data_IF_150086705807
#
_entry.id   IF_150086705807
#
_cell.length_a   1.000
_cell.length_b   1.000
_cell.length_c   1.000
_cell.angle_alpha   90.00
_cell.angle_beta   90.00
_cell.angle_gamma   90.00
#
_symmetry.space_group_name_H-M   'P 1'
#
loop_
_entity.id
_entity.type
_entity.pdbx_description
1 polymer ?
#
# COMPACT_ATOMS: atom_id res chain seq x y z
N UNK A 1 1.46 -5.66 -12.93
CA UNK A 1 1.66 -6.09 -11.07
C UNK A 1 2.76 -5.01 -10.88
N UNK A 2 2.48 -4.10 -9.41
CA UNK A 2 3.54 -3.39 -9.04
C UNK A 2 3.91 -4.47 -8.01
N UNK A 3 5.44 -4.65 -8.86
CA UNK A 3 6.25 -5.57 -8.11
C UNK A 3 7.18 -4.76 -7.35
N UNK A 4 7.16 -4.31 -6.05
CA UNK A 4 7.73 -3.24 -4.86
C UNK A 4 6.77 -2.45 -4.42
N UNK A 5 7.41 -1.78 -3.34
CA UNK A 5 7.00 -0.65 -2.68
C UNK A 5 6.10 0.25 -3.28
N UNK A 6 4.54 0.86 -2.27
CA UNK A 6 3.84 1.24 -3.02
C UNK A 6 3.54 2.51 -2.20
N UNK A 7 3.69 3.97 -2.06
CA UNK A 7 3.12 4.88 -1.73
C UNK A 7 1.91 5.42 -1.86
N UNK A 8 0.65 5.02 -0.64
CA UNK A 8 -0.57 5.45 -0.81
C UNK A 8 -1.10 6.42 0.10
N UNK A 9 -1.24 7.38 -0.92
CA UNK A 9 -1.79 8.90 -0.35
C UNK A 9 -2.58 9.78 -0.86
N UNK A 10 -3.72 9.05 -0.24
CA UNK A 10 -5.29 9.32 -0.69
C UNK A 10 -5.22 10.75 -0.89
N UNK A 11 -5.58 11.44 0.46
CA UNK A 11 -6.08 12.81 1.11
C UNK A 11 -4.66 13.49 2.29
N UNK A 12 -3.56 14.20 1.32
CA UNK A 12 -3.01 15.10 1.99
C UNK A 12 -3.51 15.74 3.07
N UNK A 13 -4.54 16.41 3.61
CA UNK A 13 -5.13 17.00 4.23
C UNK A 13 -5.20 16.13 5.67
N UNK A 14 -5.41 14.65 5.78
CA UNK A 14 -5.26 13.75 6.58
C UNK A 14 -4.23 13.60 7.64
N UNK A 15 -4.60 13.63 9.03
CA UNK A 15 -3.85 13.41 10.03
C UNK A 15 -3.08 12.42 9.90
N UNK A 16 -3.15 11.25 9.39
CA UNK A 16 -2.45 10.01 9.10
C UNK A 16 -1.18 10.32 8.47
N UNK A 17 -1.33 11.46 7.39
CA UNK A 17 0.06 11.37 7.04
C UNK A 17 1.14 13.16 7.28
N UNK A 18 0.01 13.69 7.52
CA UNK A 18 0.37 15.35 7.72
C UNK A 18 1.50 15.31 9.80
N UNK A 19 0.63 14.38 10.36
CA UNK A 19 1.57 14.39 11.70
C UNK A 19 3.18 13.52 11.78
N UNK A 20 2.87 12.81 10.51
CA UNK A 20 4.33 11.71 9.68
C UNK A 20 5.06 12.45 9.19
N UNK A 21 5.18 13.90 8.96
CA UNK A 21 5.78 14.82 7.88
C UNK A 21 5.56 14.94 6.41
N UNK A 22 4.52 14.24 6.13
CA UNK A 22 3.90 13.71 4.86
C UNK A 22 3.10 14.68 4.52
N UNK A 23 3.56 15.87 3.61
CA UNK A 23 2.99 17.26 3.90
C UNK A 23 3.09 17.58 1.65
N UNK A 24 2.02 18.23 1.75
CA UNK A 24 2.54 18.78 0.06
C UNK A 24 3.73 19.53 -0.39
N UNK A 25 4.37 20.22 0.89
CA UNK A 25 5.90 20.59 0.89
C UNK A 25 7.17 19.63 0.16
N UNK A 26 6.84 18.58 1.52
CA UNK A 26 7.73 17.39 1.28
C UNK A 26 7.52 16.56 0.66
N UNK A 27 6.57 16.22 0.06
CA UNK A 27 6.35 15.50 -1.34
C UNK A 27 6.62 16.33 -2.92
N UNK A 28 6.46 17.76 -2.87
CA UNK A 28 6.85 18.33 -4.11
C UNK A 28 8.57 18.25 -3.40
N UNK A 29 9.47 18.38 -2.20
CA UNK A 29 10.64 18.38 -2.44
C UNK A 29 11.29 16.68 -2.92
N UNK A 30 10.59 15.58 -2.46
CA UNK A 30 10.63 14.41 -3.01
C UNK A 30 10.64 14.28 -4.34
N UNK A 31 9.48 14.47 -5.23
CA UNK A 31 9.35 14.93 -6.10
C UNK A 31 10.48 15.74 -7.01
N UNK A 32 10.94 16.87 -6.41
CA UNK A 32 11.88 17.40 -7.35
C UNK A 32 13.48 16.91 -7.58
N UNK A 33 13.72 15.91 -5.80
CA UNK A 33 14.89 15.01 -6.21
C UNK A 33 14.80 13.26 -6.70
N UNK A 34 13.68 13.64 -7.57
CA UNK A 34 13.27 12.50 -8.66
C UNK A 34 13.16 10.74 -7.63
N UNK A 35 12.65 11.62 -6.72
CA UNK A 35 12.56 10.00 -5.65
C UNK A 35 11.11 9.69 -6.05
N UNK A 36 10.14 10.68 -6.10
CA UNK A 36 8.71 10.25 -6.47
C UNK A 36 8.13 10.96 -7.53
N UNK A 37 7.00 10.70 -8.16
CA UNK A 37 6.30 11.10 -8.93
C UNK A 37 4.86 11.55 -8.22
N UNK A 38 4.65 12.84 -8.39
CA UNK A 38 3.74 13.46 -7.00
C UNK A 38 2.76 14.22 -8.44
N UNK A 39 1.32 13.42 -8.13
CA UNK A 39 0.27 13.99 -8.79
C UNK A 39 -0.50 14.97 -7.77
N UNK A 40 -0.29 15.91 -7.77
CA UNK A 40 -0.80 16.85 -6.78
C UNK A 40 -2.15 17.74 -7.21
N UNK A 41 -2.98 17.09 -8.28
CA UNK A 41 -4.31 17.67 -9.05
C UNK A 41 -4.84 16.54 -9.48
N UNK A 42 -4.61 15.38 -10.45
CA UNK A 42 -4.62 14.51 -10.68
C UNK A 42 -4.59 12.93 -9.54
N UNK A 43 -5.16 12.15 -9.56
CA UNK A 43 -5.08 10.77 -8.69
C UNK A 43 -4.68 9.73 -9.81
N UNK A 44 -3.42 9.10 -9.10
CA UNK A 44 -3.17 7.72 -9.68
C UNK A 44 -4.11 6.31 -10.22
N UNK A 45 -3.99 5.68 -10.74
CA UNK A 45 -5.45 4.63 -11.04
C UNK A 45 -4.72 3.65 -11.88
N UNK A 46 -4.94 2.68 -11.32
CA UNK A 46 -4.64 1.29 -12.07
C UNK A 46 -5.91 0.49 -12.24
N UNK A 47 -6.00 0.40 -13.78
CA UNK A 47 -7.13 -0.05 -14.43
C UNK A 47 -6.77 -1.41 -15.05
N UNK A 48 -7.93 -1.83 -15.58
CA UNK A 48 -8.35 -3.13 -16.00
C UNK A 48 -7.75 -4.23 -14.91
N UNK A 49 -8.19 -4.21 -14.32
CA UNK A 49 -8.19 -4.87 -12.99
C UNK A 49 -8.99 -6.50 -13.13
N UNK A 50 -8.78 -7.36 -12.72
CA UNK A 50 -9.51 -8.45 -12.48
C UNK A 50 -10.40 -8.58 -10.87
N UNK A 51 -11.14 -9.28 -10.84
CA UNK A 51 -11.98 -9.32 -9.74
C UNK A 51 -11.84 -9.10 -8.47
N UNK A 52 -10.18 -9.59 -8.62
CA UNK A 52 -9.58 -10.46 -7.09
C UNK A 52 -7.96 -9.92 -7.29
N UNK A 53 -6.87 -9.13 -6.93
CA UNK A 53 -5.73 -8.77 -6.38
C UNK A 53 -5.16 -9.08 -5.00
N UNK A 54 -4.19 -9.31 -4.66
CA UNK A 54 -3.57 -9.97 -3.51
C UNK A 54 -2.31 -8.76 -3.92
N UNK A 55 -2.57 -7.58 -2.21
CA UNK A 55 -1.33 -6.80 -2.12
C UNK A 55 -0.50 -7.56 -0.76
N UNK A 56 0.62 -6.84 -0.21
CA UNK A 56 1.56 -7.09 1.10
C UNK A 56 1.34 -6.49 1.96
N UNK A 57 1.27 -5.90 2.98
CA UNK A 57 1.46 -4.79 4.10
C UNK A 57 2.39 -5.60 5.42
N UNK A 58 3.80 -4.97 5.15
CA UNK A 58 4.70 -5.89 6.26
C UNK A 58 4.62 -7.09 6.00
N UNK A 59 4.36 -8.40 5.36
CA UNK A 59 4.30 -9.64 4.66
C UNK A 59 2.77 -10.47 5.33
N UNK A 60 1.82 -9.33 5.64
CA UNK A 60 0.80 -9.84 5.68
C UNK A 60 0.01 -9.49 4.12
N UNK A 61 -0.41 -11.18 3.75
CA UNK A 61 -1.08 -10.96 2.69
C UNK A 61 -2.87 -10.01 2.85
N UNK A 62 -2.55 -9.48 1.84
CA UNK A 62 -4.48 -8.05 2.18
C UNK A 62 -4.87 -8.68 0.38
N UNK A 63 -5.96 -9.50 0.56
CA UNK A 63 -6.70 -9.57 -0.94
C UNK A 63 -7.78 -8.55 -0.83
N UNK A 64 -8.05 -7.90 -2.21
CA UNK A 64 -9.05 -6.72 -2.02
C UNK A 64 -10.08 -7.76 -3.36
N UNK A 65 -11.39 -7.85 -3.12
CA UNK A 65 -11.83 -7.58 -4.16
C UNK A 65 -13.09 -7.10 -4.46
N UNK A 66 -13.04 -6.45 -5.76
CA UNK A 66 -14.16 -5.23 -6.80
C UNK A 66 -15.34 -6.00 -6.97
N UNK A 67 -16.62 -5.00 -7.44
CA UNK A 67 -17.76 -5.63 -7.64
C UNK A 67 -17.54 -6.35 -9.12
N UNK A 68 -17.03 -5.89 -10.25
CA UNK A 68 -16.92 -6.65 -11.50
C UNK A 68 -15.80 -7.88 -11.78
N UNK A 69 -16.53 -8.51 -12.80
CA UNK A 69 -15.51 -9.30 -12.63
C UNK A 69 -14.21 -8.92 -13.51
N UNK A 70 -14.05 -7.90 -14.48
CA UNK A 70 -12.96 -7.23 -15.02
C UNK A 70 -13.05 -5.95 -15.20
N UNK A 71 -11.99 -4.90 -15.92
CA UNK A 71 -12.39 -3.60 -16.39
C UNK A 71 -12.46 -3.18 -14.93
N UNK A 72 -12.21 -3.64 -13.82
CA UNK A 72 -11.89 -2.95 -12.41
C UNK A 72 -10.60 -1.77 -12.64
N UNK A 73 -10.97 -0.47 -11.38
CA UNK A 73 -9.71 0.28 -10.91
C UNK A 73 -9.56 0.68 -9.94
N UNK A 74 -8.46 0.13 -8.97
CA UNK A 74 -7.91 0.45 -8.24
C UNK A 74 -7.38 2.38 -7.99
N UNK A 75 -7.66 2.80 -7.19
CA UNK A 75 -7.26 3.90 -6.89
C UNK A 75 -5.90 4.13 -6.37
N UNK A 76 -5.02 4.70 -6.67
CA UNK A 76 -3.32 4.75 -5.40
C UNK A 76 -3.08 5.77 -5.10
N UNK A 77 -3.71 7.02 -5.02
CA UNK A 77 -3.87 7.80 -4.80
C UNK A 77 -2.72 9.13 -5.39
N UNK A 78 -1.85 9.67 -4.98
CA UNK A 78 -1.22 11.07 -5.70
C UNK A 78 0.23 10.68 -5.52
N UNK A 79 0.78 9.66 -5.48
CA UNK A 79 2.28 9.43 -5.30
C UNK A 79 2.66 8.35 -6.21
N UNK A 80 3.88 8.34 -6.70
CA UNK A 80 4.18 6.98 -7.35
C UNK A 80 6.08 7.26 -7.01
N UNK A 81 6.38 5.93 -6.56
CA UNK A 81 7.65 5.97 -6.57
C UNK A 81 8.34 5.86 -8.22
N UNK A 82 9.41 6.73 -8.01
CA UNK A 82 10.27 6.61 -9.39
C UNK A 82 11.55 5.58 -8.97
N UNK A 83 12.06 4.99 -10.08
CA UNK A 83 13.23 3.41 -10.04
C UNK A 83 13.79 3.87 -9.02
N UNK A 84 14.45 4.73 -8.63
CA UNK A 84 15.51 5.72 -7.88
C UNK A 84 14.63 5.47 -6.47
N UNK A 85 13.86 6.00 -6.65
CA UNK A 85 12.38 5.73 -4.86
C UNK A 85 12.25 4.42 -4.74
N UNK A 86 12.44 3.68 -5.73
CA UNK A 86 12.23 2.19 -5.24
C UNK A 86 12.88 1.45 -5.10
N UNK A 87 14.71 1.75 -5.41
CA UNK A 87 15.53 1.50 -4.59
C UNK A 87 16.02 1.69 -3.58
N UNK A 88 16.06 2.85 -3.26
CA UNK A 88 15.98 3.68 -1.75
C UNK A 88 15.21 2.70 -0.83
N UNK A 89 13.63 2.87 -1.33
CA UNK A 89 12.55 2.13 -0.40
C UNK A 89 13.12 0.92 0.12
N UNK A 90 13.43 0.00 -0.51
CA UNK A 90 14.37 -1.12 -0.19
C UNK A 90 15.49 -1.41 0.91
N UNK A 91 15.95 -0.31 1.45
CA UNK A 91 17.63 -0.35 2.09
C UNK A 91 16.71 0.46 3.15
N UNK A 92 16.17 1.88 3.14
CA UNK A 92 15.10 2.11 4.42
C UNK A 92 14.81 1.68 5.25
N UNK A 93 15.03 1.25 6.75
CA UNK A 93 14.33 1.01 8.06
C UNK A 93 12.78 1.67 7.48
N UNK A 94 11.96 0.91 7.62
CA UNK A 94 10.32 1.59 8.16
C UNK A 94 9.61 0.74 9.04
N UNK A 95 8.92 1.44 9.45
CA UNK A 95 8.15 0.48 10.83
C UNK A 95 6.58 0.38 10.06
N UNK A 96 6.04 -0.83 10.76
CA UNK A 96 4.48 -0.81 10.75
C UNK A 96 3.85 0.32 11.46
N UNK A 97 2.82 0.94 10.86
CA UNK A 97 1.93 1.21 10.87
C UNK A 97 0.24 0.64 11.20
N UNK A 98 -0.38 0.40 12.20
CA UNK A 98 -1.26 -0.36 12.49
C UNK A 98 -2.66 0.69 11.80
N UNK A 99 -2.30 1.78 12.02
CA UNK A 99 -3.18 3.24 12.05
C UNK A 99 -3.84 3.60 11.20
N UNK A 100 -2.22 3.45 9.89
CA UNK A 100 -2.05 3.69 8.37
C UNK A 100 -2.70 1.97 7.76
N UNK A 101 -2.65 1.36 8.31
CA UNK A 101 -3.22 -0.17 7.96
C UNK A 101 -4.77 -0.15 7.79
N UNK A 102 -5.36 0.09 8.73
CA UNK A 102 -6.79 0.59 8.84
C UNK A 102 -7.36 1.55 8.21
N UNK A 103 -6.75 2.89 8.14
CA UNK A 103 -6.48 4.14 7.54
C UNK A 103 -7.41 3.44 5.94
N UNK A 104 -5.93 3.10 5.10
CA UNK A 104 -5.80 2.58 3.63
C UNK A 104 -7.24 1.25 3.72
N UNK A 105 -7.30 0.55 4.29
CA UNK A 105 -8.38 -0.66 4.56
C UNK A 105 -9.75 -0.11 4.44
N UNK A 106 -10.52 1.28 5.43
CA UNK A 106 -11.32 1.59 5.34
C UNK A 106 -11.65 2.44 4.18
N UNK A 107 -10.49 3.21 3.63
CA UNK A 107 -10.46 4.08 2.24
C UNK A 107 -10.79 3.20 0.90
N UNK A 108 -10.10 1.96 0.88
CA UNK A 108 -10.85 0.81 -0.25
C UNK A 108 -12.16 0.46 0.17
N UNK A 109 -12.50 0.41 1.16
CA UNK A 109 -14.18 -0.39 2.06
C UNK A 109 -14.96 0.61 1.37
N UNK A 110 -14.74 1.94 1.42
CA UNK A 110 -15.79 3.01 1.20
C UNK A 110 -15.66 3.27 -0.71
N UNK A 111 -15.01 2.75 -1.14
CA UNK A 111 -14.91 2.64 -2.58
C UNK A 111 -15.46 1.10 -3.31
N UNK A 112 -16.47 0.52 -1.83
CA UNK A 112 -16.86 -0.83 -2.41
C UNK A 112 -16.09 -1.63 -2.54
N UNK A 113 -14.92 -1.32 -2.37
CA UNK A 113 -14.04 -3.01 -1.97
C UNK A 113 -14.37 -3.89 -0.74
N UNK A 114 -14.18 -4.95 -1.57
CA UNK A 114 -14.16 -5.96 0.02
C UNK A 114 -12.65 -6.23 0.40
N UNK A 115 -12.21 -6.09 1.67
CA UNK A 115 -10.61 -6.22 2.00
C UNK A 115 -10.55 -7.60 3.22
N UNK A 116 -10.09 -8.43 2.69
CA UNK A 116 -9.74 -9.66 3.62
C UNK A 116 -8.01 -9.21 3.74
N UNK A 117 -7.85 -9.95 5.31
CA UNK A 117 -6.50 -10.13 5.40
C UNK A 117 -6.37 -11.80 5.80
N UNK A 118 -5.40 -12.00 5.14
CA UNK A 118 -5.22 -13.54 4.73
C UNK A 118 -3.68 -13.82 6.05
N UNK A 119 -3.63 -14.31 7.20
CA UNK A 119 -2.49 -14.52 7.91
C UNK A 119 -1.88 -15.29 7.14
N UNK A 120 -0.25 -14.98 6.98
CA UNK A 120 0.13 -15.90 6.47
C UNK A 120 0.88 -17.23 7.66
N UNK A 121 0.45 -18.36 7.00
CA UNK A 121 0.46 -19.52 8.26
C UNK A 121 1.63 -19.44 8.46
N UNK A 122 1.97 -19.50 10.10
CA UNK A 122 3.28 -19.30 11.07
C UNK A 122 3.46 -20.76 11.25
N UNK A 123 4.59 -21.10 10.25
CA UNK A 123 5.17 -22.39 11.16
C UNK A 123 4.74 -23.66 12.21
N UNK A 124 3.83 -24.19 11.62
CA UNK A 124 3.35 -24.89 12.70
C UNK A 124 4.14 -26.90 12.31
N UNK A 125 5.46 -26.43 13.20
CA UNK A 125 6.31 -28.08 12.80
C UNK A 125 7.30 -27.32 13.80
N UNK A 126 7.28 -27.57 15.40
CA UNK A 126 8.08 -28.53 16.01
C UNK A 126 7.35 -28.08 17.45
N UNK A 127 7.15 -29.64 17.75
CA UNK A 127 6.75 -30.13 19.25
C UNK A 127 6.07 -31.34 19.22
N UNK A 128 6.98 -31.93 18.39
CA UNK A 128 7.29 -33.67 17.94
C UNK A 128 8.63 -33.81 18.18
N UNK A 129 9.25 -33.74 19.16
CA UNK A 129 10.70 -34.52 19.72
C UNK A 129 10.82 -34.09 21.11
N UNK A 130 10.47 -34.53 21.72
CA UNK A 130 10.53 -35.56 23.26
C UNK A 130 9.57 -36.37 23.75
N UNK A 131 9.62 -37.43 23.51
CA UNK A 131 9.30 -38.69 23.65
C UNK A 131 9.83 -39.61 23.08
N UNK A 132 11.18 -40.07 23.64
CA UNK A 132 12.03 -41.43 23.68
C UNK A 132 13.25 -41.50 23.93
#
# INVERSE_FOLDING_TARGET
>A
MISGPAALVFDLANPIYSTQGITFQSLSHLDAIGLINFQGVAGLRLSHLPKKIDFFYYGERVRLEFPKENENALDMGHVMLSESGQQLAQVVKSSKSEAFKVYVFDYWRSKGLIVDTVESPQNSRNSDASSL
#
